data_IF_017653478629
#
_entry.id   IF_017653478629
#
_cell.length_a   1.000
_cell.length_b   1.000
_cell.length_c   1.000
_cell.angle_alpha   90.00
_cell.angle_beta   90.00
_cell.angle_gamma   90.00
#
_symmetry.space_group_name_H-M   'P 1'
#
loop_
_entity.id
_entity.type
_entity.pdbx_description
1 polymer ?
#
# COMPACT_ATOMS: atom_id res chain seq x y z
N UNK A 1 7.11 -4.49 -6.80
CA UNK A 1 5.52 -4.47 -6.72
C UNK A 1 4.63 -3.47 -6.90
N UNK A 2 3.51 -3.37 -7.50
CA UNK A 2 2.59 -2.45 -8.41
C UNK A 2 2.13 -1.21 -6.92
N UNK A 3 1.89 -2.03 -6.08
CA UNK A 3 1.50 -1.38 -4.32
C UNK A 3 2.30 -0.29 -4.42
N UNK A 4 3.63 -0.45 -4.33
CA UNK A 4 4.42 0.45 -3.85
C UNK A 4 4.44 1.70 -4.65
N UNK A 5 4.85 1.18 -6.54
CA UNK A 5 4.66 2.60 -7.21
C UNK A 5 3.35 3.32 -6.87
N UNK A 6 1.83 2.93 -6.52
CA UNK A 6 1.20 3.43 -6.62
C UNK A 6 1.28 4.39 -4.84
N UNK A 7 1.42 3.95 -3.84
CA UNK A 7 1.79 4.45 -2.61
C UNK A 7 3.08 5.46 -2.74
N UNK A 8 4.19 5.34 -3.58
CA UNK A 8 4.76 6.44 -4.03
C UNK A 8 4.37 7.23 -5.06
N UNK A 9 3.47 7.22 -5.76
CA UNK A 9 3.01 8.10 -7.30
C UNK A 9 2.09 9.01 -6.19
N UNK A 10 1.80 8.85 -4.93
CA UNK A 10 1.12 9.76 -3.86
C UNK A 10 -0.47 9.39 -3.91
N UNK A 11 -0.48 8.37 -4.35
CA UNK A 11 -2.32 7.47 -3.58
C UNK A 11 -2.18 7.24 -1.93
N UNK A 12 -2.78 8.14 -1.72
CA UNK A 12 -3.37 7.59 0.12
C UNK A 12 -3.79 5.86 0.09
N UNK A 13 -2.42 5.62 1.12
CA UNK A 13 -2.90 3.83 1.81
C UNK A 13 -4.19 3.78 1.11
N UNK A 14 -5.54 4.64 2.04
CA UNK A 14 -6.46 3.70 1.71
C UNK A 14 -6.98 3.66 0.45
N UNK A 15 -6.69 4.58 -0.75
CA UNK A 15 -7.12 3.96 -1.97
C UNK A 15 -6.18 2.66 -2.25
N UNK A 16 -4.87 2.51 -2.55
CA UNK A 16 -4.22 1.43 -2.29
C UNK A 16 -5.09 0.44 -1.79
N UNK A 17 -5.55 0.58 -0.44
CA UNK A 17 -5.72 -0.86 0.22
C UNK A 17 -7.29 -1.25 -0.72
N UNK A 18 -8.20 -0.26 -1.34
CA UNK A 18 -9.58 -0.46 -1.99
C UNK A 18 -9.09 -1.31 -3.52
N UNK A 19 -8.24 -0.76 -3.96
CA UNK A 19 -7.85 -0.79 -5.31
C UNK A 19 -7.46 -2.94 -5.39
N UNK A 20 -6.58 -2.53 -4.36
CA UNK A 20 -5.70 -3.71 -4.60
C UNK A 20 -6.50 -4.84 -3.26
N UNK A 21 -7.51 -4.61 -2.94
CA UNK A 21 -8.49 -5.72 -1.80
C UNK A 21 -7.67 -6.09 -0.79
N UNK A 22 -6.49 -4.91 -0.34
CA UNK A 22 -5.22 -5.60 0.90
C UNK A 22 -5.48 -4.57 1.62
N UNK A 23 -5.80 -5.36 3.06
CA UNK A 23 -5.89 -5.08 4.35
C UNK A 23 -4.68 -3.93 4.47
N UNK A 24 -4.56 -2.96 5.42
CA UNK A 24 -4.16 -1.67 5.55
C UNK A 24 -2.54 -2.16 6.52
N UNK A 25 -2.93 -3.23 7.77
CA UNK A 25 -1.85 -4.17 8.41
C UNK A 25 -0.87 -4.54 7.45
N UNK A 26 -0.94 -4.99 6.35
CA UNK A 26 -0.60 -5.75 5.08
C UNK A 26 0.68 -4.92 4.87
N UNK A 27 0.58 -3.38 4.43
CA UNK A 27 0.74 -2.61 4.15
C UNK A 27 1.96 -1.85 4.90
N UNK A 28 1.54 -1.36 6.22
CA UNK A 28 2.20 -1.46 7.69
C UNK A 28 3.37 -2.18 7.57
N UNK A 29 2.96 -3.56 7.67
CA UNK A 29 4.08 -4.77 7.72
C UNK A 29 5.45 -4.70 6.63
N UNK A 30 4.75 -4.42 5.30
CA UNK A 30 5.69 -3.90 4.34
C UNK A 30 6.67 -3.03 4.77
N UNK A 31 6.11 -1.95 4.95
CA UNK A 31 6.66 -1.05 5.32
C UNK A 31 7.36 -1.29 6.37
N UNK A 32 7.15 -1.78 7.06
CA UNK A 32 8.36 -1.74 8.25
C UNK A 32 9.57 -3.32 8.25
N UNK A 33 9.11 -3.99 6.99
CA UNK A 33 10.31 -4.69 6.34
C UNK A 33 11.58 -4.22 5.25
N UNK A 34 10.65 -3.00 5.55
CA UNK A 34 11.73 -2.25 4.26
C UNK A 34 13.35 -1.45 5.21
#
# INVERSE_FOLDING_TARGET
>A
MKIFKAVDEGLSIVKVCKIFNINRNTIYKWKHLK
#
